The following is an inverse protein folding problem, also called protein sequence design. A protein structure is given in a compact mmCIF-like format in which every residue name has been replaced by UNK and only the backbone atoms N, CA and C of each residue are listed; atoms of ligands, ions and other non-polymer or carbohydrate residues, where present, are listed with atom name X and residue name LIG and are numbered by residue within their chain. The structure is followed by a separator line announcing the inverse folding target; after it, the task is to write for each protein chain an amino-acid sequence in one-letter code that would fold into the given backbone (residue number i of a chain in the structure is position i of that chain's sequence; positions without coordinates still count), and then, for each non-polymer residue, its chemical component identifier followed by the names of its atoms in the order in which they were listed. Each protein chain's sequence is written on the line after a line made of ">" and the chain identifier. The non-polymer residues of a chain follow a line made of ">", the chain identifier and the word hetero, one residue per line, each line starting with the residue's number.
data_IF_304721811148
#
_entry.id   IF_304721811148
#
_cell.length_a   1.000
_cell.length_b   1.000
_cell.length_c   1.000
_cell.angle_alpha   90.00
_cell.angle_beta   90.00
_cell.angle_gamma   90.00
#
_symmetry.space_group_name_H-M   'P 1'
#
loop_
_entity.id
_entity.type
_entity.pdbx_description
1 polymer ?
#
# COMPACT_ATOMS: atom_id res chain seq x y z
N UNK A 1 -18.09 -11.31 -14.35
CA UNK A 1 -16.46 -10.97 -15.28
C UNK A 1 -16.31 -9.72 -13.69
N UNK A 2 -15.35 -9.58 -13.62
CA UNK A 2 -14.25 -8.37 -13.15
C UNK A 2 -14.71 -7.37 -13.39
N UNK A 3 -15.16 -6.04 -12.76
CA UNK A 3 -15.51 -4.82 -13.25
C UNK A 3 -13.52 -4.62 -13.66
N UNK A 4 -14.10 -3.90 -15.35
CA UNK A 4 -12.80 -3.63 -16.18
C UNK A 4 -11.96 -2.87 -15.53
N UNK A 5 -12.14 -2.09 -14.55
CA UNK A 5 -11.68 -0.85 -14.13
C UNK A 5 -12.34 -0.87 -12.42
N UNK A 6 -11.27 -0.69 -11.65
CA UNK A 6 -11.31 -0.40 -10.43
C UNK A 6 -10.23 0.80 -9.78
N UNK A 7 -11.14 1.52 -9.25
CA UNK A 7 -10.28 2.41 -8.29
C UNK A 7 -9.27 2.27 -7.40
N UNK A 8 -8.43 3.02 -7.44
CA UNK A 8 -7.04 2.79 -6.69
C UNK A 8 -7.15 3.80 -5.27
N UNK A 9 -7.32 3.17 -4.43
CA UNK A 9 -7.42 4.77 -3.07
C UNK A 9 -6.26 4.58 -2.38
N UNK A 10 -5.76 6.02 -2.61
CA UNK A 10 -4.66 6.23 -1.73
C UNK A 10 -4.96 7.04 -0.32
N UNK A 11 -4.78 6.59 0.70
CA UNK A 11 -5.20 7.23 1.80
C UNK A 11 -4.37 8.85 2.29
N UNK A 12 -4.41 9.50 3.01
CA UNK A 12 -3.59 10.76 3.36
C UNK A 12 -2.07 10.36 4.26
N UNK A 13 -1.07 10.70 3.84
CA UNK A 13 0.25 11.09 4.15
C UNK A 13 0.66 9.75 3.77
N UNK A 14 0.07 8.96 2.81
CA UNK A 14 0.98 7.77 2.35
C UNK A 14 2.60 8.53 1.47
N UNK A 15 3.33 7.44 1.78
CA UNK A 15 4.55 7.47 1.16
C UNK A 15 5.11 6.66 0.59
N UNK A 16 4.79 6.27 -0.90
CA UNK A 16 5.06 5.36 -2.17
C UNK A 16 6.32 5.98 -2.38
N UNK A 17 7.33 5.12 -2.19
CA UNK A 17 8.39 4.78 -3.18
C UNK A 17 8.86 4.26 -4.09
N UNK A 18 9.79 4.56 -4.63
CA UNK A 18 10.31 4.54 -6.45
C UNK A 18 10.20 3.74 -6.85
N UNK A 19 9.56 3.59 -8.11
CA UNK A 19 8.88 1.93 -8.67
C UNK A 19 8.28 1.51 -8.18
N UNK A 20 7.34 1.61 -7.10
CA UNK A 20 5.94 0.39 -6.75
C UNK A 20 4.73 0.51 -7.85
N UNK A 21 4.33 -0.34 -7.90
CA UNK A 21 3.25 -1.19 -8.79
C UNK A 21 1.84 -1.18 -7.57
N UNK A 22 1.12 -0.58 -8.02
CA UNK A 22 -0.34 -0.62 -7.56
C UNK A 22 -1.41 -1.29 -8.03
N UNK A 23 -1.74 -2.71 -8.23
CA UNK A 23 -3.05 -2.86 -8.43
C UNK A 23 -4.28 -2.38 -8.13
N UNK A 24 -5.03 -2.79 -9.68
CA UNK A 24 -6.92 -2.23 -9.64
C UNK A 24 -7.38 -2.68 -8.05
N UNK A 25 -8.35 -1.25 -7.47
CA UNK A 25 -9.01 -2.08 -6.53
C UNK A 25 -8.06 -2.61 -5.44
N UNK A 26 -7.12 -2.00 -5.20
CA UNK A 26 -6.70 -1.72 -3.53
C UNK A 26 -6.70 -0.74 -2.95
N UNK A 27 -6.63 -0.74 -1.52
CA UNK A 27 -6.94 0.75 -0.76
C UNK A 27 -5.28 0.70 -0.39
N UNK A 28 -4.51 2.13 0.18
CA UNK A 28 -3.80 1.77 0.77
C UNK A 28 -3.92 3.12 1.94
N UNK A 29 -4.18 2.16 3.46
CA UNK A 29 -4.31 3.31 4.55
C UNK A 29 -3.30 4.23 4.81
N UNK A 30 -3.93 5.60 5.15
CA UNK A 30 -3.65 6.44 5.75
C UNK A 30 -2.27 6.06 6.76
N UNK A 31 -1.58 6.83 7.19
CA UNK A 31 0.20 7.14 7.34
C UNK A 31 1.24 5.89 6.98
N UNK A 32 0.51 5.25 5.98
CA UNK A 32 1.35 3.94 5.38
C UNK A 32 3.08 3.94 4.86
N UNK A 33 3.76 2.97 4.50
CA UNK A 33 4.50 3.72 3.64
C UNK A 33 4.92 2.40 3.02
N UNK A 34 4.80 2.56 1.35
CA UNK A 34 5.20 1.40 0.81
C UNK A 34 6.86 1.29 0.05
N UNK A 35 7.51 0.25 0.35
CA UNK A 35 8.85 0.53 0.24
C UNK A 35 9.23 0.30 -1.80
N UNK A 36 10.54 0.82 -2.01
CA UNK A 36 10.51 0.57 -3.49
C UNK A 36 10.62 -0.53 -3.88
N UNK A 37 10.14 -0.49 -5.29
CA UNK A 37 10.06 -1.84 -5.91
C UNK A 37 8.69 -2.72 -5.34
N UNK A 38 8.25 -2.49 -4.73
CA UNK A 38 6.80 -3.21 -4.19
C UNK A 38 6.17 -3.28 -5.11
N UNK A 39 5.60 -4.98 -4.98
CA UNK A 39 4.00 -4.84 -5.85
C UNK A 39 2.79 -4.88 -5.11
N UNK A 40 2.00 -3.79 -4.83
CA UNK A 40 0.74 -3.80 -4.05
C UNK A 40 -0.51 -4.44 -4.72
N UNK A 41 -0.57 -5.79 -4.01
CA UNK A 41 -1.88 -7.04 -4.91
C UNK A 41 -2.80 -6.95 -4.10
N UNK A 42 -2.61 -6.59 -2.81
CA UNK A 42 -4.07 -6.63 -1.57
C UNK A 42 -4.07 -5.06 -1.07
N UNK A 43 -5.19 -5.14 -0.38
CA UNK A 43 -5.03 -4.20 0.88
C UNK A 43 -4.51 -3.65 1.77
N UNK A 44 -3.64 -2.32 1.87
CA UNK A 44 -2.55 -1.82 3.09
C UNK A 44 -3.61 -1.39 4.35
N UNK A 45 -3.45 -1.64 5.73
CA UNK A 45 -4.27 -1.06 6.28
C UNK A 45 -3.36 0.03 6.35
N UNK A 46 -3.89 0.91 7.58
CA UNK A 46 -3.33 2.46 7.97
C UNK A 46 -2.36 1.80 9.30
N UNK A 47 -1.32 2.82 9.03
CA UNK A 47 0.29 2.97 9.71
C UNK A 47 1.18 1.73 9.94
N UNK A 48 1.06 1.31 8.53
CA UNK A 48 1.88 -0.13 8.38
C UNK A 48 3.13 0.28 7.19
N UNK A 49 4.46 -0.18 7.50
CA UNK A 49 5.12 -0.25 6.33
C UNK A 49 5.44 -1.65 5.77
N UNK A 50 4.90 -1.88 4.36
CA UNK A 50 4.33 -2.75 3.33
C UNK A 50 5.71 -2.48 2.34
N UNK A 51 6.30 -3.87 2.12
CA UNK A 51 6.83 -3.83 0.91
C UNK A 51 7.06 -5.33 -0.02
N UNK A 52 8.12 -5.52 -0.86
CA UNK A 52 8.07 -6.48 -1.93
C UNK A 52 7.25 -6.59 -2.70
N UNK A 53 7.27 -8.13 -3.56
CA UNK A 53 6.52 -8.79 -4.55
C UNK A 53 6.37 -9.97 -4.21
N UNK A 54 4.71 -10.39 -3.80
CA UNK A 54 3.70 -9.35 -3.42
C UNK A 54 4.14 -8.78 -2.05
N UNK A 55 3.48 -7.78 -2.09
CA UNK A 55 3.96 -6.55 -0.85
C UNK A 55 3.14 -7.44 0.37
N UNK A 56 3.93 -7.31 1.31
CA UNK A 56 3.54 -8.13 2.42
C UNK A 56 3.90 -6.76 3.85
N UNK A 57 3.19 -7.02 4.47
CA UNK A 57 3.47 -5.42 6.51
C UNK A 57 4.86 -6.59 6.48
N UNK A 58 5.87 -5.44 6.47
CA UNK A 58 7.19 -5.58 7.07
C UNK A 58 7.00 -5.01 8.92
N UNK A 59 6.02 -4.02 9.08
CA UNK A 59 6.42 -3.53 10.40
C UNK A 59 5.26 -2.81 10.55
N UNK A 60 4.94 -2.29 12.02
CA UNK A 60 3.12 -1.19 12.20
C UNK A 60 4.24 0.10 12.98
N UNK A 61 3.14 0.71 12.09
CA UNK A 61 3.84 2.16 12.39
C UNK A 61 2.95 2.42 13.98
N UNK A 62 3.18 1.86 15.11
CA UNK A 62 2.52 2.01 16.63
C UNK A 62 2.69 3.58 16.60
N UNK A 63 1.45 3.85 17.04
CA UNK A 63 1.40 5.74 18.11
C UNK A 63 3.25 5.94 18.50
N UNK A 64 3.67 7.35 18.16
CA UNK A 64 4.39 7.24 18.73
C UNK A 64 4.61 7.31 20.03
N UNK A 65 5.66 6.82 21.24
CA UNK A 65 5.64 7.02 22.20
C UNK A 65 6.12 8.23 22.88
#
# INVERSE_FOLDING_TARGET
>A
MLPKDADVTIGRNVWICTQCIVLKGVTIGDNSIIAAGSVVTKDIPSNVIAGGTPAKIIKQLGAQK
#
